data_IF_268883139617
#
_entry.id   IF_268883139617
#
_cell.length_a   1.000
_cell.length_b   1.000
_cell.length_c   1.000
_cell.angle_alpha   90.00
_cell.angle_beta   90.00
_cell.angle_gamma   90.00
#
_symmetry.space_group_name_H-M   'P 1'
#
loop_
_entity.id
_entity.type
_entity.pdbx_description
1 polymer ?
#
# COMPACT_ATOMS: atom_id res chain seq x y z
N UNK A 1 23.45 -33.18 19.20
CA UNK A 1 22.55 -33.18 18.62
C UNK A 1 22.32 -32.73 17.58
N UNK A 2 22.09 -33.48 15.95
CA UNK A 2 22.20 -33.02 15.12
C UNK A 2 20.26 -33.06 14.35
N UNK A 3 19.89 -31.75 14.28
CA UNK A 3 18.63 -31.86 13.44
C UNK A 3 18.43 -32.20 11.66
N UNK A 4 18.65 -32.87 10.82
CA UNK A 4 18.44 -33.00 10.05
C UNK A 4 17.44 -32.73 9.37
N UNK A 5 17.07 -31.93 8.75
CA UNK A 5 15.56 -31.15 8.00
C UNK A 5 15.49 -31.88 6.68
N UNK A 6 14.49 -32.89 6.64
CA UNK A 6 14.05 -33.49 5.03
C UNK A 6 13.19 -32.40 4.50
N UNK A 7 12.89 -32.01 2.87
CA UNK A 7 12.28 -31.30 2.10
C UNK A 7 10.90 -32.09 2.14
N UNK A 8 9.96 -31.63 1.77
CA UNK A 8 9.03 -32.45 1.14
C UNK A 8 9.29 -32.69 -0.64
N UNK A 9 8.35 -33.30 -0.81
CA UNK A 9 8.17 -34.16 -2.03
C UNK A 9 6.90 -32.96 -2.66
N UNK A 10 7.63 -32.79 -4.00
CA UNK A 10 7.39 -33.58 -5.36
C UNK A 10 5.76 -33.53 -5.76
N UNK A 11 5.49 -32.12 -6.64
CA UNK A 11 3.88 -32.43 -6.67
C UNK A 11 4.23 -32.68 -8.87
N UNK A 12 4.18 -33.88 -9.06
CA UNK A 12 4.06 -34.41 -10.29
C UNK A 12 2.68 -33.32 -11.38
N UNK A 13 3.13 -32.38 -11.73
CA UNK A 13 1.76 -32.03 -12.91
C UNK A 13 2.43 -32.06 -14.07
N UNK A 14 1.98 -33.14 -14.50
CA UNK A 14 2.22 -33.85 -16.02
C UNK A 14 1.24 -32.83 -16.77
N UNK A 15 2.00 -32.01 -17.37
CA UNK A 15 0.83 -30.86 -18.37
C UNK A 15 1.97 -31.49 -19.88
N UNK A 16 1.15 -32.41 -20.00
CA UNK A 16 1.49 -33.12 -21.68
C UNK A 16 0.72 -32.48 -22.42
N UNK A 17 1.31 -31.33 -22.78
CA UNK A 17 1.60 -30.81 -24.13
C UNK A 17 1.89 -31.14 -25.39
N UNK A 18 1.76 -31.90 -26.29
CA UNK A 18 2.55 -31.81 -27.37
C UNK A 18 3.70 -31.11 -27.80
N UNK A 19 4.96 -31.29 -27.67
CA UNK A 19 5.59 -30.51 -28.21
C UNK A 19 5.55 -30.92 -29.76
N UNK A 20 4.94 -30.39 -30.65
CA UNK A 20 5.07 -29.76 -32.12
C UNK A 20 6.50 -28.93 -31.91
N UNK A 21 7.44 -29.56 -32.39
CA UNK A 21 8.92 -29.10 -32.73
C UNK A 21 9.15 -28.66 -33.92
N UNK A 22 8.18 -28.12 -34.87
CA UNK A 22 8.33 -27.52 -35.84
C UNK A 22 7.98 -26.26 -36.10
N UNK A 23 8.38 -25.45 -35.00
CA UNK A 23 8.52 -24.12 -34.71
C UNK A 23 10.06 -23.56 -34.78
N UNK A 24 10.67 -23.75 -35.81
CA UNK A 24 11.84 -22.97 -36.36
C UNK A 24 11.68 -21.41 -36.33
N UNK A 25 11.29 -20.70 -35.44
CA UNK A 25 11.15 -19.68 -35.20
C UNK A 25 12.82 -18.48 -34.23
N UNK A 26 13.75 -19.36 -34.14
CA UNK A 26 14.75 -19.56 -33.03
C UNK A 26 15.39 -18.25 -33.30
N UNK A 27 15.24 -17.20 -34.02
CA UNK A 27 16.25 -15.76 -33.53
C UNK A 27 15.06 -14.64 -34.38
N UNK A 28 14.59 -14.58 -34.83
CA UNK A 28 14.05 -13.59 -35.55
C UNK A 28 12.96 -13.15 -34.46
N UNK A 29 11.86 -14.44 -34.44
CA UNK A 29 10.81 -13.96 -33.41
C UNK A 29 11.63 -13.35 -32.21
N UNK A 30 12.23 -14.33 -31.42
CA UNK A 30 12.76 -13.44 -30.48
C UNK A 30 13.22 -11.93 -29.84
N UNK A 31 13.64 -11.92 -31.28
CA UNK A 31 14.40 -10.39 -31.37
C UNK A 31 13.53 -9.47 -31.55
N UNK A 32 12.52 -10.15 -32.66
CA UNK A 32 10.90 -8.81 -32.03
C UNK A 32 10.52 -8.81 -30.64
N UNK A 33 10.13 -9.97 -30.27
CA UNK A 33 10.09 -9.83 -28.76
C UNK A 33 10.29 -8.93 -28.12
N UNK A 34 12.26 -9.24 -28.35
CA UNK A 34 13.11 -8.47 -27.03
C UNK A 34 13.01 -6.61 -27.72
N UNK A 35 12.55 -6.29 -28.76
CA UNK A 35 13.04 -5.04 -29.07
C UNK A 35 11.17 -4.55 -29.09
N UNK A 36 9.95 -5.16 -28.65
CA UNK A 36 8.40 -4.82 -28.21
C UNK A 36 8.78 -4.87 -26.65
N UNK A 37 9.58 -5.79 -26.36
CA UNK A 37 9.72 -5.45 -24.60
C UNK A 37 10.55 -4.18 -24.84
N UNK A 38 11.99 -3.57 -25.02
CA UNK A 38 12.33 -2.61 -24.72
C UNK A 38 11.18 -0.61 -25.33
N UNK A 39 10.47 -1.12 -26.38
CA UNK A 39 9.35 -0.37 -26.58
C UNK A 39 8.70 -0.42 -25.07
N UNK A 40 8.42 -1.48 -24.78
CA UNK A 40 7.52 -1.41 -23.16
C UNK A 40 8.24 -0.80 -21.90
N UNK A 41 9.54 -0.95 -22.60
CA UNK A 41 10.68 0.00 -21.03
C UNK A 41 10.83 1.29 -21.86
N UNK A 42 10.80 1.62 -23.01
CA UNK A 42 10.58 3.51 -23.18
C UNK A 42 9.11 4.02 -22.86
N UNK A 43 8.04 2.96 -22.57
CA UNK A 43 6.85 3.48 -22.68
C UNK A 43 6.14 3.36 -21.46
N UNK A 44 6.81 2.64 -20.48
CA UNK A 44 6.53 2.01 -18.97
C UNK A 44 6.05 3.18 -18.40
N UNK A 45 6.88 4.77 -18.06
CA UNK A 45 6.34 5.35 -16.98
C UNK A 45 5.97 6.69 -17.80
N UNK A 46 5.06 6.03 -19.50
CA UNK A 46 4.13 7.10 -19.84
C UNK A 46 2.94 6.34 -19.51
N UNK A 47 1.91 7.84 -19.08
CA UNK A 47 0.62 7.16 -18.97
C UNK A 47 -0.18 6.97 -20.13
N UNK A 48 0.79 6.33 -21.01
CA UNK A 48 0.35 6.33 -22.38
C UNK A 48 -0.81 5.18 -22.71
N UNK A 49 -1.75 4.98 -22.67
CA UNK A 49 -2.81 4.28 -22.93
C UNK A 49 -2.07 2.92 -23.51
N UNK A 50 -2.21 1.51 -23.55
CA UNK A 50 -1.56 0.40 -24.15
C UNK A 50 -2.24 0.19 -25.11
N UNK A 51 -0.76 -0.38 -26.47
CA UNK A 51 -1.48 -0.16 -27.64
C UNK A 51 -2.91 -0.77 -27.70
N UNK A 52 -3.35 -0.66 -28.80
CA UNK A 52 -4.49 -1.65 -29.52
C UNK A 52 -3.49 -3.07 -30.49
N UNK A 53 -4.54 -4.36 -30.70
CA UNK A 53 -3.70 -5.18 -31.63
C UNK A 53 -3.23 -4.36 -33.27
N UNK A 54 -3.86 -3.81 -33.50
CA UNK A 54 -3.11 -2.82 -34.78
C UNK A 54 -1.92 -2.27 -35.22
N UNK A 55 -1.77 -1.39 -33.56
CA UNK A 55 -0.48 -0.80 -32.72
C UNK A 55 0.56 -1.84 -33.09
N UNK A 56 0.11 -3.28 -32.07
CA UNK A 56 1.19 -4.01 -32.07
C UNK A 56 1.28 -4.62 -33.33
N UNK A 57 0.65 -4.84 -34.50
CA UNK A 57 0.30 -5.30 -35.79
C UNK A 57 1.65 -4.65 -36.62
N UNK A 58 1.29 -3.08 -36.59
CA UNK A 58 2.63 -2.62 -37.00
C UNK A 58 3.41 -1.51 -36.38
N UNK A 59 3.69 -2.07 -35.41
CA UNK A 59 5.12 -2.15 -34.73
C UNK A 59 6.06 -3.57 -35.06
N UNK A 60 5.31 -4.49 -35.40
CA UNK A 60 5.80 -5.87 -35.67
C UNK A 60 5.96 -5.92 -37.03
N UNK A 61 5.55 -5.67 -37.60
CA UNK A 61 6.10 -4.77 -39.08
C UNK A 61 6.77 -4.23 -39.62
N UNK A 62 7.48 -2.69 -38.64
CA UNK A 62 8.32 -1.98 -38.77
C UNK A 62 9.11 -2.57 -38.00
N UNK A 63 9.56 -3.38 -37.21
CA UNK A 63 10.56 -3.85 -36.15
C UNK A 63 11.39 -4.75 -36.56
N UNK A 64 10.23 -5.73 -36.99
CA UNK A 64 10.32 -7.38 -37.99
C UNK A 64 11.00 -7.56 -39.35
N UNK A 65 11.86 -7.84 -39.64
CA UNK A 65 12.16 -8.11 -40.49
C UNK A 65 11.72 -9.27 -41.46
N UNK A 66 11.51 -8.98 -42.93
CA UNK A 66 10.60 -9.34 -44.27
C UNK A 66 10.40 -10.55 -44.03
N UNK A 67 11.15 -11.48 -43.09
CA UNK A 67 10.83 -12.84 -42.65
C UNK A 67 10.03 -13.23 -42.18
N UNK A 68 9.05 -12.32 -41.35
CA UNK A 68 8.30 -13.43 -40.37
C UNK A 68 6.83 -13.09 -40.86
N UNK A 69 6.44 -13.07 -42.35
CA UNK A 69 5.53 -13.01 -42.64
C UNK A 69 4.43 -11.65 -42.33
N UNK A 70 3.58 -11.56 -43.32
CA UNK A 70 2.43 -10.22 -43.63
C UNK A 70 1.43 -10.61 -42.38
N UNK A 71 0.84 -11.64 -41.81
CA UNK A 71 -0.32 -11.66 -41.12
C UNK A 71 0.36 -12.75 -40.08
N UNK A 72 0.10 -11.49 -38.58
CA UNK A 72 0.45 -12.20 -37.32
C UNK A 72 -1.02 -13.09 -36.99
N UNK A 73 -0.71 -14.31 -36.73
CA UNK A 73 -1.89 -15.20 -35.83
C UNK A 73 -2.10 -14.33 -34.43
N UNK A 74 -3.48 -15.22 -33.60
CA UNK A 74 -4.19 -14.19 -32.55
C UNK A 74 -3.16 -14.61 -31.40
N UNK A 75 -2.18 -16.05 -31.39
CA UNK A 75 -1.37 -16.02 -30.60
C UNK A 75 0.07 -15.63 -30.41
N UNK A 76 0.70 -15.41 -31.52
CA UNK A 76 1.69 -14.28 -32.08
C UNK A 76 1.06 -13.01 -30.96
N UNK A 77 -0.03 -12.69 -31.48
CA UNK A 77 -0.44 -11.10 -30.71
C UNK A 77 -0.31 -11.04 -29.54
N UNK A 78 -0.83 -12.19 -29.36
CA UNK A 78 -0.90 -12.56 -27.27
C UNK A 78 0.52 -12.37 -26.99
N UNK A 79 1.32 -12.79 -28.00
CA UNK A 79 3.12 -12.98 -27.40
C UNK A 79 3.56 -11.39 -27.40
N UNK A 80 2.92 -10.84 -28.39
CA UNK A 80 4.20 -9.82 -28.68
C UNK A 80 3.17 -8.41 -27.25
N UNK A 81 1.92 -8.70 -26.85
CA UNK A 81 1.25 -8.18 -26.21
C UNK A 81 1.84 -8.27 -24.70
N UNK A 82 2.23 -9.70 -24.36
CA UNK A 82 2.91 -10.12 -22.91
C UNK A 82 4.52 -9.50 -23.22
N UNK A 83 5.08 -9.21 -24.15
CA UNK A 83 6.48 -8.93 -24.40
C UNK A 83 6.43 -7.43 -23.74
N UNK A 84 5.60 -6.89 -24.15
CA UNK A 84 5.39 -5.42 -24.78
C UNK A 84 4.72 -4.88 -23.02
N UNK A 85 3.96 -5.77 -22.43
CA UNK A 85 3.72 -5.67 -20.85
C UNK A 85 4.72 -6.11 -19.79
N UNK A 86 5.54 -7.14 -20.22
CA UNK A 86 6.77 -7.28 -19.46
C UNK A 86 7.74 -6.01 -19.31
N UNK A 87 8.18 -5.29 -20.78
CA UNK A 87 8.98 -4.40 -20.83
C UNK A 87 8.20 -2.84 -20.44
N UNK A 88 7.07 -2.61 -20.07
CA UNK A 88 5.86 -1.44 -19.61
C UNK A 88 5.68 -1.71 -18.29
N UNK A 89 5.67 -3.19 -17.80
CA UNK A 89 5.35 -3.17 -15.85
C UNK A 89 4.37 -2.53 -15.42
N UNK A 90 2.67 -2.47 -16.20
CA UNK A 90 1.75 -1.87 -16.57
C UNK A 90 1.35 -2.01 -14.23
N UNK A 91 1.56 -2.35 -13.73
CA UNK A 91 1.24 -2.99 -12.81
C UNK A 91 2.77 -2.11 -11.52
N UNK A 92 3.41 -1.27 -12.02
CA UNK A 92 5.00 -0.52 -11.49
C UNK A 92 4.52 0.97 -11.38
N UNK A 93 4.54 1.43 -10.05
CA UNK A 93 4.06 2.73 -9.86
C UNK A 93 5.73 3.45 -9.80
N UNK A 94 5.50 4.43 -9.95
CA UNK A 94 7.11 5.49 -9.58
C UNK A 94 6.44 5.89 -8.40
N UNK A 95 6.97 6.00 -7.23
CA UNK A 95 6.91 6.12 -5.95
C UNK A 95 7.35 7.54 -5.82
N UNK A 96 8.21 8.41 -6.43
CA UNK A 96 8.65 9.96 -6.61
C UNK A 96 7.53 10.13 -7.30
N UNK A 97 7.39 9.83 -8.72
CA UNK A 97 6.03 10.52 -9.04
C UNK A 97 4.72 11.13 -8.23
N UNK A 98 3.74 9.33 -7.49
CA UNK A 98 3.27 9.62 -6.13
C UNK A 98 3.55 10.60 -4.97
N UNK A 99 4.87 10.80 -4.36
CA UNK A 99 5.19 11.71 -3.85
C UNK A 99 5.36 12.80 -4.01
N UNK A 100 5.70 13.15 -5.45
CA UNK A 100 5.39 14.50 -5.69
C UNK A 100 4.00 15.26 -5.92
N UNK A 101 3.08 14.03 -6.88
CA UNK A 101 1.49 15.10 -6.18
C UNK A 101 0.81 14.77 -5.07
N UNK A 102 1.34 13.85 -4.12
CA UNK A 102 0.79 14.38 -2.61
C UNK A 102 0.86 15.44 -2.09
N UNK A 103 2.79 15.89 -2.00
CA UNK A 103 3.37 16.95 -1.74
C UNK A 103 2.77 18.22 -2.45
N UNK A 104 2.23 18.06 -3.86
CA UNK A 104 1.37 19.03 -4.56
C UNK A 104 -0.07 19.34 -3.88
N UNK A 105 -0.85 18.43 -3.55
CA UNK A 105 -2.41 18.42 -2.21
C UNK A 105 -1.61 19.04 -1.11
N UNK A 106 -0.35 19.61 -1.12
CA UNK A 106 -0.01 20.25 0.41
C UNK A 106 0.63 19.25 1.77
N UNK A 107 0.70 17.90 1.51
CA UNK A 107 1.07 17.16 2.72
C UNK A 107 2.75 17.13 2.49
N UNK A 108 3.24 16.46 3.80
CA UNK A 108 4.28 16.29 3.89
C UNK A 108 4.08 15.12 3.78
N UNK A 109 5.22 14.75 2.81
CA UNK A 109 6.19 13.10 2.12
C UNK A 109 7.32 12.80 2.00
N UNK A 110 7.69 11.89 2.30
CA UNK A 110 9.39 11.05 1.92
C UNK A 110 8.53 9.75 1.66
N UNK A 111 9.63 9.14 0.93
CA UNK A 111 9.97 7.89 0.95
C UNK A 111 11.28 7.45 1.27
N UNK A 112 11.25 6.62 2.38
CA UNK A 112 11.99 5.93 3.05
C UNK A 112 12.63 4.49 2.68
N UNK A 113 13.69 4.18 2.92
CA UNK A 113 14.21 2.80 3.14
C UNK A 113 13.80 2.04 4.32
N UNK A 114 13.36 1.24 4.52
CA UNK A 114 12.94 0.86 5.81
C UNK A 114 13.50 -1.18 5.42
N UNK A 115 14.64 -0.96 5.61
CA UNK A 115 15.59 -1.76 5.24
C UNK A 115 14.91 -3.23 4.28
N UNK A 116 15.73 -3.97 4.06
CA UNK A 116 15.95 -5.14 2.79
C UNK A 116 15.75 -4.51 1.57
N UNK A 117 15.89 -3.53 0.95
CA UNK A 117 16.16 -2.44 0.07
C UNK A 117 14.38 -2.45 -0.07
N UNK A 118 13.72 -2.36 0.90
CA UNK A 118 12.09 -2.10 1.22
C UNK A 118 11.86 -0.32 1.26
N UNK A 119 11.00 0.11 -0.22
CA UNK A 119 10.74 1.38 -0.16
C UNK A 119 8.97 1.33 0.34
N UNK A 120 9.68 2.59 1.53
CA UNK A 120 7.73 2.83 2.23
C UNK A 120 7.64 4.26 1.72
N UNK A 121 6.51 4.54 1.04
CA UNK A 121 6.06 6.26 1.18
C UNK A 121 5.57 6.82 2.68
N UNK A 122 5.60 7.59 3.35
CA UNK A 122 5.44 8.24 4.51
C UNK A 122 4.49 9.74 4.21
N UNK A 123 3.32 9.67 4.82
CA UNK A 123 2.81 10.89 3.81
C UNK A 123 1.87 11.48 5.42
N UNK A 124 1.57 12.65 5.03
CA UNK A 124 0.56 13.56 6.32
C UNK A 124 1.54 14.18 7.39
N UNK A 125 0.65 14.12 8.45
CA UNK A 125 1.04 14.69 9.82
C UNK A 125 2.40 13.36 10.36
N UNK A 126 3.61 13.63 10.87
CA UNK A 126 4.14 13.27 11.78
C UNK A 126 3.85 13.78 13.10
N UNK A 127 4.19 12.38 14.05
CA UNK A 127 3.69 11.89 15.51
C UNK A 127 4.34 11.29 15.90
N UNK A 128 4.77 10.94 17.23
CA UNK A 128 5.20 10.53 18.05
C UNK A 128 4.35 9.23 18.55
N UNK A 129 4.38 8.28 18.48
CA UNK A 129 3.35 6.92 18.52
C UNK A 129 4.13 6.56 19.64
N UNK A 130 2.90 5.45 20.69
CA UNK A 130 2.89 5.20 21.89
C UNK A 130 4.34 4.50 22.51
N UNK A 131 5.13 3.83 21.38
CA UNK A 131 6.33 3.01 21.53
C UNK A 131 7.31 3.82 21.32
N UNK A 132 7.22 5.61 21.63
CA UNK A 132 8.24 6.50 21.09
C UNK A 132 8.99 6.33 19.87
N UNK A 133 8.94 6.17 19.12
CA UNK A 133 8.70 5.88 17.27
C UNK A 133 8.42 7.24 16.52
N UNK A 134 8.82 7.81 15.88
CA UNK A 134 7.71 8.42 14.93
C UNK A 134 7.17 7.97 13.92
N UNK A 135 6.01 8.11 13.85
CA UNK A 135 4.69 7.58 12.94
C UNK A 135 4.48 8.92 11.86
N UNK A 136 3.83 8.30 10.54
CA UNK A 136 3.14 9.40 10.16
C UNK A 136 1.74 9.14 10.05
N UNK A 137 0.70 9.99 9.17
CA UNK A 137 -0.59 9.79 9.26
C UNK A 137 -0.97 8.54 8.23
N UNK A 138 -0.06 8.48 7.13
CA UNK A 138 -0.41 7.56 6.13
C UNK A 138 1.05 6.90 5.96
N UNK A 139 0.71 5.10 5.93
CA UNK A 139 2.06 4.54 5.13
C UNK A 139 1.67 3.66 3.95
N UNK A 140 2.18 3.65 3.01
CA UNK A 140 2.09 3.28 1.59
C UNK A 140 3.38 2.28 1.09
N UNK A 141 3.11 0.74 1.10
CA UNK A 141 3.96 0.07 0.96
C UNK A 141 3.51 -1.47 0.28
N UNK A 142 4.08 -2.72 0.64
CA UNK A 142 5.79 -2.19 -0.20
C UNK A 142 6.14 -1.87 -0.99
N UNK A 143 7.06 -1.56 -1.47
CA UNK A 143 7.58 -0.83 -2.48
C UNK A 143 9.12 -1.70 -2.67
N UNK A 144 10.42 -1.03 -3.31
CA UNK A 144 11.54 -1.74 -3.82
C UNK A 144 12.62 -0.41 -4.49
N UNK A 145 13.91 -0.10 -4.02
CA UNK A 145 14.68 0.22 -4.62
C UNK A 145 15.08 -0.42 -5.79
N UNK A 146 15.16 -0.14 -6.77
CA UNK A 146 15.66 -0.86 -8.64
C UNK A 146 16.83 -1.98 -8.17
N UNK A 147 17.83 -1.54 -7.16
CA UNK A 147 19.06 -2.13 -6.97
C UNK A 147 20.00 -1.37 -6.43
N UNK A 148 21.49 -1.73 -5.83
CA UNK A 148 22.45 -1.11 -4.52
C UNK A 148 22.46 0.58 -5.48
N UNK A 149 22.09 1.67 -4.61
CA UNK A 149 22.75 2.57 -5.03
C UNK A 149 22.25 3.15 -6.02
N UNK A 150 20.80 3.01 -6.02
CA UNK A 150 19.44 3.30 -6.96
C UNK A 150 18.40 3.97 -6.56
N UNK A 151 18.38 5.43 -7.02
CA UNK A 151 18.07 6.33 -5.88
C UNK A 151 16.39 6.01 -5.98
N UNK A 152 15.86 5.62 -7.31
CA UNK A 152 14.17 5.76 -7.75
C UNK A 152 13.17 4.79 -6.87
N UNK A 153 12.55 4.63 -5.61
CA UNK A 153 12.04 4.08 -5.11
C UNK A 153 10.64 3.49 -6.68
N UNK A 154 10.19 2.39 -6.35
CA UNK A 154 9.05 1.57 -7.39
C UNK A 154 8.23 0.82 -6.27
N UNK A 155 6.95 0.80 -6.76
CA UNK A 155 6.02 -0.28 -6.07
C UNK A 155 5.21 -1.07 -7.19
N UNK A 156 4.93 -2.34 -6.91
CA UNK A 156 3.87 -3.06 -7.58
C UNK A 156 2.55 -2.94 -7.10
N UNK A 157 1.50 -2.80 -7.65
CA UNK A 157 -0.11 -2.57 -7.42
C UNK A 157 -0.49 -3.48 -6.60
N UNK A 158 -0.04 -4.95 -6.89
CA UNK A 158 -0.47 -6.16 -6.41
C UNK A 158 0.22 -6.45 -5.41
N UNK A 159 1.13 -5.82 -4.82
CA UNK A 159 1.52 -6.07 -3.76
C UNK A 159 1.13 -4.66 -2.49
N UNK A 160 1.04 -3.63 -2.94
CA UNK A 160 1.05 -2.40 -2.64
C UNK A 160 0.12 -2.06 -1.59
N UNK A 161 -0.13 -1.78 -0.72
CA UNK A 161 -1.01 -1.54 0.06
C UNK A 161 -1.26 0.24 0.80
N UNK A 162 -1.88 0.99 1.37
CA UNK A 162 -1.82 2.26 1.64
C UNK A 162 -3.30 1.98 2.93
N UNK A 163 -2.74 2.49 4.18
CA UNK A 163 -2.95 2.59 5.32
C UNK A 163 -2.50 3.75 6.72
N UNK A 164 -2.64 3.57 7.42
CA UNK A 164 -2.36 4.46 8.83
C UNK A 164 -1.46 3.66 9.34
N UNK A 165 -0.31 4.33 9.53
CA UNK A 165 1.22 4.11 10.03
C UNK A 165 0.91 3.76 11.51
N UNK A 166 0.02 3.08 12.15
CA UNK A 166 0.08 2.83 13.87
C UNK A 166 0.41 0.79 13.91
N UNK A 167 0.32 0.20 12.53
CA UNK A 167 0.90 -0.92 12.71
C UNK A 167 -0.42 -2.24 12.77
N UNK A 168 -1.40 -1.30 13.48
CA UNK A 168 -2.73 -2.61 13.57
C UNK A 168 -4.00 -2.25 12.95
N UNK A 169 -4.39 -1.11 12.17
CA UNK A 169 -5.64 -0.29 11.79
C UNK A 169 -6.11 -1.53 10.60
N UNK A 170 -5.95 -0.85 9.43
CA UNK A 170 -6.03 -1.58 8.17
C UNK A 170 -5.66 -0.92 7.07
N UNK A 171 -5.81 -1.45 5.90
CA UNK A 171 -4.96 -1.29 4.58
C UNK A 171 -6.06 -1.20 3.79
N UNK A 172 -5.61 -0.50 2.33
CA UNK A 172 -6.09 -0.54 1.31
C UNK A 172 -5.51 -1.00 0.07
N UNK A 173 -5.95 -2.41 -0.39
CA UNK A 173 -5.16 -2.87 -1.44
C UNK A 173 -5.38 -1.98 -2.80
N UNK A 174 -4.42 -1.97 -3.77
CA UNK A 174 -3.89 -1.08 -4.43
C UNK A 174 -4.94 -1.49 -5.70
N UNK A 175 -5.71 -1.39 -6.58
CA UNK A 175 -6.58 -1.72 -7.83
C UNK A 175 -5.06 -2.35 -8.78
N UNK A 176 -4.96 -3.23 -9.41
CA UNK A 176 -3.65 -3.65 -10.64
C UNK A 176 -4.33 -2.46 -11.70
N UNK A 177 -3.17 -1.55 -12.05
CA UNK A 177 -3.06 -0.33 -13.24
C UNK A 177 -3.40 0.75 -12.43
N UNK A 178 -3.66 1.12 -11.42
CA UNK A 178 -3.85 1.97 -10.81
C UNK A 178 -3.03 3.34 -11.49
N UNK A 179 -3.21 4.04 -11.65
CA UNK A 179 -2.24 5.61 -11.89
C UNK A 179 -1.58 6.04 -10.57
N UNK A 180 -0.33 6.64 -10.78
CA UNK A 180 -0.24 7.49 -9.81
C UNK A 180 -0.91 9.01 -9.24
N UNK A 181 -1.42 9.62 -9.96
CA UNK A 181 -2.35 10.27 -9.44
C UNK A 181 -3.57 9.53 -8.77
N UNK A 182 -4.38 8.55 -9.62
CA UNK A 182 -5.00 8.22 -8.52
C UNK A 182 -4.98 7.50 -7.35
N UNK A 183 -3.37 7.12 -7.02
CA UNK A 183 -2.81 7.18 -5.56
C UNK A 183 -2.50 7.84 -5.04
N UNK A 184 -2.09 8.73 -5.17
CA UNK A 184 -1.97 10.33 -4.32
C UNK A 184 -3.72 10.90 -3.71
N UNK A 185 -4.90 10.66 -4.74
CA UNK A 185 -5.53 11.05 -4.84
C UNK A 185 -6.07 9.87 -3.19
N UNK A 186 -6.41 8.43 -3.40
CA UNK A 186 -6.25 7.75 -2.27
C UNK A 186 -5.19 8.03 -1.09
N UNK A 187 -4.07 8.02 -0.94
CA UNK A 187 -3.08 8.73 -0.14
C UNK A 187 -3.55 10.17 0.64
N UNK A 188 -4.37 11.39 0.17
CA UNK A 188 -4.80 12.05 0.21
C UNK A 188 -5.51 11.87 1.22
N UNK A 189 -6.64 11.54 0.50
CA UNK A 189 -8.73 10.57 1.41
C UNK A 189 -7.72 10.05 2.66
N UNK A 190 -7.08 8.99 2.90
CA UNK A 190 -6.29 8.29 4.01
C UNK A 190 -6.05 9.20 4.90
N UNK A 191 -4.89 10.26 4.61
CA UNK A 191 -4.31 11.33 5.48
C UNK A 191 -5.77 12.14 6.17
N UNK A 192 -6.48 12.84 5.39
CA UNK A 192 -7.47 13.49 6.03
C UNK A 192 -8.68 12.84 6.78
N UNK A 193 -8.45 11.17 6.76
CA UNK A 193 -9.75 10.98 7.65
C UNK A 193 -8.70 10.41 8.56
N UNK A 194 -7.61 9.87 8.89
CA UNK A 194 -7.28 9.64 9.68
C UNK A 194 -6.57 10.39 10.64
N UNK A 195 -6.10 11.89 9.77
CA UNK A 195 -5.91 13.04 10.58
C UNK A 195 -7.62 13.52 11.34
N UNK A 196 -8.58 13.27 10.64
CA UNK A 196 -9.65 13.49 11.58
C UNK A 196 -10.10 12.75 12.57
N UNK A 197 -9.70 11.65 12.59
CA UNK A 197 -10.57 10.89 13.54
C UNK A 197 -9.02 11.02 14.76
N UNK A 198 -7.99 11.30 14.39
CA UNK A 198 -7.02 11.75 15.54
C UNK A 198 -7.92 12.89 16.44
N UNK A 199 -8.04 13.85 15.59
CA UNK A 199 -8.75 15.27 16.35
C UNK A 199 -9.78 14.83 16.86
N UNK A 200 -10.71 13.81 16.49
CA UNK A 200 -12.10 13.52 17.32
C UNK A 200 -11.68 12.84 18.41
N UNK A 201 -10.57 12.01 18.10
CA UNK A 201 -9.87 11.18 19.75
C UNK A 201 -9.24 12.19 20.57
N UNK A 202 -8.45 13.05 20.20
CA UNK A 202 -8.30 14.05 21.27
C UNK A 202 -8.99 14.87 21.82
N UNK A 203 -9.86 15.30 21.18
CA UNK A 203 -11.48 16.10 21.74
C UNK A 203 -12.15 15.24 22.74
N UNK A 204 -12.49 13.64 22.36
CA UNK A 204 -13.08 12.87 23.32
C UNK A 204 -12.29 12.59 24.43
N UNK A 205 -11.08 12.54 24.80
CA UNK A 205 -10.26 12.11 25.19
C UNK A 205 -9.53 13.38 26.13
N UNK A 206 -9.93 14.64 25.62
CA UNK A 206 -9.94 16.30 26.49
C UNK A 206 -11.09 16.39 27.46
N UNK A 207 -12.39 15.90 26.40
CA UNK A 207 -13.70 16.28 27.26
C UNK A 207 -13.74 15.21 28.30
N UNK A 208 -13.25 14.01 27.80
CA UNK A 208 -13.17 12.47 29.14
C UNK A 208 -12.64 12.81 30.46
N UNK A 209 -11.17 13.27 30.06
CA UNK A 209 -10.53 14.01 30.80
C UNK A 209 -11.23 15.16 31.95
N UNK A 210 -11.95 15.87 31.78
CA UNK A 210 -12.15 16.98 32.05
C UNK A 210 -13.57 16.38 33.19
N UNK A 211 -14.57 15.65 32.57
CA UNK A 211 -15.63 15.19 32.64
C UNK A 211 -15.20 14.10 34.44
N UNK A 212 -14.22 13.16 34.34
CA UNK A 212 -12.89 12.74 34.92
C UNK A 212 -12.91 13.72 36.01
N UNK A 213 -12.04 14.92 35.83
CA UNK A 213 -11.52 15.78 37.16
C UNK A 213 -13.10 16.56 37.29
N UNK A 214 -14.25 16.34 37.07
CA UNK A 214 -15.41 17.06 37.04
C UNK A 214 -16.13 16.15 38.20
N UNK A 215 -16.14 15.06 37.95
CA UNK A 215 -16.83 13.90 38.95
C UNK A 215 -15.30 13.74 40.01
N UNK A 216 -14.28 13.34 40.12
CA UNK A 216 -13.96 13.14 41.00
C UNK A 216 -13.91 14.72 42.08
N UNK A 217 -13.24 15.93 41.82
CA UNK A 217 -13.93 17.02 42.27
C UNK A 217 -15.31 16.64 43.27
N UNK A 218 -16.25 16.72 42.82
CA UNK A 218 -17.57 16.36 42.86
C UNK A 218 -17.51 15.43 44.30
N UNK A 219 -17.26 14.24 43.88
CA UNK A 219 -16.74 13.34 44.90
C UNK A 219 -16.19 13.64 46.29
N UNK A 220 -14.80 14.21 46.33
CA UNK A 220 -13.75 14.90 46.89
C UNK A 220 -13.27 16.11 46.91
N UNK A 221 -13.93 16.81 47.47
CA UNK A 221 -13.78 18.46 47.52
C UNK A 221 -12.54 18.42 48.29
N UNK A 222 -12.25 17.66 49.60
CA UNK A 222 -11.41 17.51 50.18
C UNK A 222 -10.14 18.20 49.75
N UNK A 223 -10.15 16.98 48.07
CA UNK A 223 -8.59 16.34 47.60
C UNK A 223 -8.33 17.71 46.26
N UNK A 224 -9.27 18.62 46.46
CA UNK A 224 -9.17 20.06 45.98
C UNK A 224 -8.67 20.68 46.59
N UNK A 225 -9.00 20.57 47.45
CA UNK A 225 -8.60 22.17 48.82
C UNK A 225 -6.90 21.72 49.25
N UNK A 226 -6.51 20.45 48.88
CA UNK A 226 -5.26 20.09 49.30
C UNK A 226 -5.19 19.55 50.79
N UNK A 227 -6.44 18.86 51.38
CA UNK A 227 -6.49 18.39 52.77
C UNK A 227 -6.75 16.86 52.53
N UNK A 228 -5.93 16.20 51.90
CA UNK A 228 -5.49 14.68 52.09
C UNK A 228 -5.48 14.10 53.37
N UNK A 229 -6.27 13.09 53.93
CA UNK A 229 -5.75 12.93 54.99
C UNK A 229 -5.02 11.43 54.68
N UNK A 230 -3.89 11.43 55.44
CA UNK A 230 -2.83 10.87 55.01
C UNK A 230 -2.99 9.09 54.80
N UNK A 231 -3.02 8.66 53.77
CA UNK A 231 -3.07 7.08 53.35
C UNK A 231 -4.59 6.95 52.54
N UNK A 232 -4.89 8.05 52.11
CA UNK A 232 -6.40 8.58 51.23
C UNK A 232 -5.62 8.19 49.45
N UNK A 233 -4.34 7.98 49.21
CA UNK A 233 -3.77 8.28 47.74
C UNK A 233 -4.24 7.25 47.31
N UNK A 234 -4.35 5.75 47.94
CA UNK A 234 -4.97 4.69 47.25
C UNK A 234 -6.28 4.16 46.88
N UNK A 235 -6.86 4.77 47.87
CA UNK A 235 -8.45 5.22 47.17
C UNK A 235 -8.67 6.02 46.32
N UNK A 236 -7.70 6.87 46.08
CA UNK A 236 -7.98 8.02 44.72
C UNK A 236 -7.58 7.59 43.49
N UNK A 237 -6.63 6.36 43.94
CA UNK A 237 -6.25 6.07 42.67
C UNK A 237 -6.90 4.75 41.64
N UNK A 238 -7.64 4.06 42.63
CA UNK A 238 -8.34 3.15 42.06
C UNK A 238 -9.61 4.32 42.00
N UNK A 239 -9.98 4.85 42.39
CA UNK A 239 -11.36 5.41 41.92
C UNK A 239 -11.09 6.09 40.54
N UNK A 240 -9.86 7.06 40.05
CA UNK A 240 -9.31 7.31 38.46
C UNK A 240 -9.50 6.31 37.72
N UNK A 241 -8.80 5.20 38.36
CA UNK A 241 -8.56 4.07 37.39
C UNK A 241 -10.01 3.40 37.39
N UNK A 242 -10.92 3.43 37.28
CA UNK A 242 -12.57 2.51 37.67
C UNK A 242 -13.17 3.53 36.57
N UNK A 243 -12.95 4.87 36.65
CA UNK A 243 -13.46 5.66 35.67
C UNK A 243 -12.95 5.91 34.07
N UNK A 244 -11.37 5.92 34.36
CA UNK A 244 -10.75 6.13 33.26
C UNK A 244 -10.91 4.45 32.32
N UNK A 245 -11.09 3.29 33.04
CA UNK A 245 -11.11 2.04 32.04
C UNK A 245 -12.44 1.57 31.38
N UNK A 246 -13.57 2.86 32.27
CA UNK A 246 -14.80 2.63 31.79
C UNK A 246 -15.47 3.18 30.43
N UNK A 247 -14.57 4.62 30.41
CA UNK A 247 -14.32 4.78 29.22
C UNK A 247 -14.02 4.94 28.33
N UNK A 248 -12.43 3.96 28.23
CA UNK A 248 -12.39 3.25 27.45
C UNK A 248 -12.72 2.57 26.11
N UNK A 249 -13.61 1.30 27.23
CA UNK A 249 -14.48 0.60 26.58
C UNK A 249 -15.48 0.93 25.56
N UNK A 250 -16.23 2.22 25.89
CA UNK A 250 -17.18 3.09 25.12
C UNK A 250 -16.77 3.46 24.15
N UNK A 251 -15.12 4.02 23.96
CA UNK A 251 -15.30 5.44 22.88
C UNK A 251 -13.44 4.68 22.08
N UNK A 252 -13.45 3.53 22.08
CA UNK A 252 -12.38 3.11 21.09
C UNK A 252 -13.26 2.54 19.62
N UNK A 253 -12.46 2.79 18.61
CA UNK A 253 -13.60 2.53 17.58
C UNK A 253 -12.76 0.92 17.02
N UNK A 254 -13.55 0.61 16.77
CA UNK A 254 -13.22 -1.18 16.40
C UNK A 254 -13.06 -0.98 14.48
N UNK A 255 -13.68 -0.31 13.53
CA UNK A 255 -14.20 -0.41 12.25
C UNK A 255 -13.58 0.14 11.10
N UNK A 256 -13.16 -0.23 10.11
CA UNK A 256 -12.91 0.49 8.55
C UNK A 256 -13.97 1.56 8.47
N UNK A 257 -13.52 2.70 7.75
CA UNK A 257 -14.59 3.50 7.51
C UNK A 257 -15.56 3.43 6.54
N UNK A 258 -16.49 3.33 6.77
CA UNK A 258 -17.42 2.74 5.99
C UNK A 258 -16.85 3.89 4.19
N UNK A 259 -16.63 4.96 4.27
CA UNK A 259 -16.65 6.17 3.01
C UNK A 259 -15.77 5.89 2.53
N UNK A 260 -14.35 5.18 3.05
CA UNK A 260 -13.14 4.46 2.60
C UNK A 260 -12.68 3.47 1.53
N UNK A 261 -14.05 2.64 1.89
CA UNK A 261 -14.52 0.81 1.52
C UNK A 261 -14.54 0.44 0.11
N UNK A 262 -15.31 1.82 -0.25
CA UNK A 262 -15.91 2.00 -1.78
C UNK A 262 -14.41 2.32 -2.37
N UNK A 263 -13.28 3.15 -2.28
CA UNK A 263 -12.02 3.12 -2.76
C UNK A 263 -11.25 1.76 -3.47
N UNK A 264 -11.84 0.68 -2.31
CA UNK A 264 -10.62 -0.36 -2.53
C UNK A 264 -10.95 -1.12 -3.57
N UNK A 265 -12.69 -1.15 -4.07
CA UNK A 265 -13.29 -1.93 -4.48
C UNK A 265 -13.46 -3.41 -4.03
N UNK A 266 -13.18 -2.92 -2.52
CA UNK A 266 -14.16 -4.29 -1.51
C UNK A 266 -15.52 -4.27 -1.28
N UNK A 267 -16.04 -4.97 -1.87
CA UNK A 267 -17.42 -4.94 -1.25
C UNK A 267 -17.72 -5.49 -0.36
N UNK A 268 -18.35 -4.57 0.94
CA UNK A 268 -18.32 -4.98 2.53
C UNK A 268 -19.24 -6.06 2.02
N UNK A 269 -19.59 -6.98 1.67
CA UNK A 269 -20.67 -8.17 1.62
C UNK A 269 -19.92 -9.32 2.69
N UNK A 270 -19.89 -9.07 3.95
CA UNK A 270 -20.63 -9.82 4.70
C UNK A 270 -20.90 -9.37 6.42
N UNK A 271 -21.86 -8.94 6.24
CA UNK A 271 -22.19 -8.59 7.57
C UNK A 271 -23.24 -10.23 8.19
N UNK A 272 -21.80 -10.68 9.58
CA UNK A 272 -22.79 -12.34 10.09
C UNK A 272 -21.86 -11.56 11.80
#
# INVERSE_FOLDING_TARGET
MNHTTRPPAGSDNANTHGADTTRTGGQPWQRLLDDITALGVSRGFTNAPPPTDDDLRTWARHLGDTALGTVLDDAQLAELRAAYDDGRQPSTIDLDEVALLVRQAGHETVVEQAGGNNAVLYAGRRYIGPEGWARWSVAAGPGWFRGPGQTRPAADTTDFAIGPDDGDDWQLTVPTGASAAGLADVIVAVITDVDAQQERFVRAAASARDAMWQAFAAAYPEAINGDLAPGEDHALVRASNEVFGRWLRHNLPHDIPTHLAHLSGVSTADGR
#
